data_IF_349334743354
#
_entry.id   IF_349334743354
#
_cell.length_a   1.000
_cell.length_b   1.000
_cell.length_c   1.000
_cell.angle_alpha   90.00
_cell.angle_beta   90.00
_cell.angle_gamma   90.00
#
_symmetry.space_group_name_H-M   'P 1'
#
loop_
_entity.id
_entity.type
_entity.pdbx_description
1 polymer ?
#
# COMPACT_ATOMS: atom_id res chain seq x y z
N UNK A 1 5.85 10.66 -3.22
CA UNK A 1 4.21 10.78 -3.96
C UNK A 1 3.17 11.25 -2.93
N UNK A 2 2.54 11.76 -3.50
CA UNK A 2 1.21 12.51 -2.66
C UNK A 2 -0.60 12.22 -3.52
N UNK A 3 -1.00 11.75 -2.84
CA UNK A 3 -2.62 11.32 -3.19
C UNK A 3 -3.47 12.59 -2.83
N UNK A 4 -4.74 13.09 -3.59
CA UNK A 4 -5.07 14.24 -3.28
C UNK A 4 -4.33 15.27 -2.62
N UNK A 5 -3.12 15.83 -3.26
CA UNK A 5 -2.25 16.52 -2.28
C UNK A 5 -2.26 16.17 -0.86
N UNK A 6 -2.01 15.06 -0.59
CA UNK A 6 -2.00 14.70 1.24
C UNK A 6 -0.16 13.67 0.84
N UNK A 7 0.50 13.55 1.46
CA UNK A 7 1.68 12.36 1.26
C UNK A 7 1.54 11.91 2.85
N UNK A 8 1.30 11.97 3.52
CA UNK A 8 0.60 11.85 5.07
C UNK A 8 -0.86 11.59 5.17
N UNK A 9 -1.17 10.88 6.38
CA UNK A 9 -2.85 11.32 6.82
C UNK A 9 -3.48 10.77 5.67
N UNK A 10 -3.46 9.93 5.19
CA UNK A 10 -4.50 9.57 3.65
C UNK A 10 -5.30 8.55 4.09
N UNK A 11 -6.25 8.20 3.86
CA UNK A 11 -7.42 7.29 4.02
C UNK A 11 -7.97 6.34 3.27
N UNK A 12 -8.43 5.57 2.88
CA UNK A 12 -9.51 4.78 1.42
C UNK A 12 -10.42 5.85 1.21
N UNK A 13 -10.76 6.90 2.01
CA UNK A 13 -11.49 7.49 1.34
C UNK A 13 -10.83 8.82 0.00
N UNK A 14 -9.97 8.86 0.26
CA UNK A 14 -8.82 9.46 -1.06
C UNK A 14 -8.11 8.62 -2.19
N UNK A 15 -8.26 6.91 -1.67
CA UNK A 15 -8.18 6.39 -3.03
C UNK A 15 -9.76 6.28 -3.89
N UNK A 16 -10.66 6.29 -3.24
CA UNK A 16 -11.75 6.62 -3.45
C UNK A 16 -12.15 7.98 -4.26
N UNK A 17 -11.88 8.80 -3.95
CA UNK A 17 -11.67 10.05 -4.97
C UNK A 17 -11.01 10.29 -5.90
N UNK A 18 -9.65 9.78 -5.85
CA UNK A 18 -8.46 9.43 -6.85
C UNK A 18 -9.30 8.49 -8.39
N UNK A 19 -10.03 7.12 -7.76
CA UNK A 19 -10.73 6.51 -8.40
C UNK A 19 -11.93 6.82 -9.44
N UNK A 20 -12.71 8.09 -8.72
CA UNK A 20 -13.75 8.79 -9.25
C UNK A 20 -13.25 9.83 -10.26
N UNK A 21 -11.50 9.96 -10.13
CA UNK A 21 -10.70 11.05 -11.51
C UNK A 21 -10.64 10.09 -12.53
N UNK A 22 -10.17 9.02 -12.33
CA UNK A 22 -9.83 7.88 -12.77
C UNK A 22 -10.81 6.72 -13.79
N UNK A 23 -11.70 7.57 -13.78
CA UNK A 23 -13.20 6.33 -14.14
C UNK A 23 -13.42 5.10 -13.79
N UNK A 24 -12.54 4.89 -12.26
CA UNK A 24 -12.43 3.31 -11.93
C UNK A 24 -14.41 3.08 -11.53
N UNK A 25 -14.00 1.78 -11.63
CA UNK A 25 -15.73 0.85 -11.32
C UNK A 25 -15.71 1.61 -10.07
N UNK A 26 -17.13 1.77 -9.52
CA UNK A 26 -17.54 1.46 -7.94
C UNK A 26 -16.39 0.40 -7.34
N UNK A 27 -16.10 0.10 -6.41
CA UNK A 27 -15.27 -0.49 -5.01
C UNK A 27 -13.68 -1.26 -5.82
N UNK A 28 -13.50 -0.88 -7.17
CA UNK A 28 -12.20 -0.94 -7.86
C UNK A 28 -10.73 -0.67 -7.63
N UNK A 29 -10.78 0.45 -6.57
CA UNK A 29 -10.30 1.26 -6.16
C UNK A 29 -9.83 0.26 -4.77
N UNK A 30 -10.81 -0.10 -3.94
CA UNK A 30 -10.81 -0.90 -2.63
C UNK A 30 -10.16 -2.25 -3.10
N UNK A 31 -10.68 -3.16 -3.86
CA UNK A 31 -10.04 -4.20 -4.04
C UNK A 31 -8.72 -4.26 -4.64
N UNK A 32 -7.99 -3.47 -5.77
CA UNK A 32 -6.60 -2.87 -5.91
C UNK A 32 -5.90 -2.53 -4.37
N UNK A 33 -6.51 -1.72 -3.83
CA UNK A 33 -5.93 -1.35 -2.18
C UNK A 33 -5.41 -2.63 -1.82
N UNK A 34 -7.05 -3.69 -1.54
CA UNK A 34 -6.58 -4.44 -0.70
C UNK A 34 -5.64 -5.73 -1.47
N UNK A 35 -5.40 -5.68 -2.53
CA UNK A 35 -4.43 -6.86 -3.16
C UNK A 35 -3.07 -6.48 -2.78
N UNK A 36 -2.86 -4.88 -2.93
CA UNK A 36 -1.33 -4.54 -2.72
C UNK A 36 -1.45 -4.65 -1.04
N UNK A 37 -2.18 -4.40 -0.16
CA UNK A 37 -1.37 -4.77 1.10
C UNK A 37 -1.97 -5.69 1.22
N UNK A 38 -2.23 -7.11 0.56
CA UNK A 38 -1.99 -8.48 1.64
C UNK A 38 -0.72 -8.78 0.38
N UNK A 39 -0.32 -8.38 -0.46
CA UNK A 39 1.17 -8.08 -0.90
C UNK A 39 2.20 -7.55 -0.51
N UNK A 40 1.70 -6.23 0.53
CA UNK A 40 2.96 -5.58 0.70
C UNK A 40 3.52 -6.59 2.37
N UNK A 41 2.23 -6.93 2.88
CA UNK A 41 2.04 -7.10 4.26
C UNK A 41 3.15 -9.05 4.29
N UNK A 42 3.41 -9.21 2.91
CA UNK A 42 4.29 -10.68 2.23
C UNK A 42 5.49 -10.32 2.51
N UNK A 43 5.59 -9.34 2.78
CA UNK A 43 7.62 -8.30 2.56
C UNK A 43 8.47 -9.61 3.17
N UNK A 44 8.41 -9.93 4.16
CA UNK A 44 9.14 -10.65 5.06
C UNK A 44 9.65 -11.83 4.27
N UNK A 45 8.38 -12.51 3.51
CA UNK A 45 8.59 -13.56 2.69
C UNK A 45 9.53 -13.89 1.80
N UNK A 46 9.19 -12.65 1.26
CA UNK A 46 9.90 -11.81 -0.58
C UNK A 46 11.20 -11.59 -0.27
N UNK A 47 11.16 -10.89 0.90
CA UNK A 47 12.57 -10.51 1.29
C UNK A 47 13.72 -11.67 2.04
N UNK A 48 13.22 -12.66 2.17
CA UNK A 48 13.84 -14.40 2.62
C UNK A 48 14.34 -14.70 1.40
N UNK A 49 13.30 -14.87 -0.23
CA UNK A 49 13.63 -15.17 -1.04
C UNK A 49 14.86 -14.81 -1.79
N UNK A 50 14.78 -13.28 -1.29
CA UNK A 50 16.14 -12.18 -1.64
C UNK A 50 16.93 -11.81 -1.29
N UNK A 51 17.45 -12.50 0.24
CA UNK A 51 18.48 -12.95 1.16
C UNK A 51 18.65 -11.16 1.53
N UNK A 52 17.34 -9.88 1.74
CA UNK A 52 17.81 -9.44 2.58
C UNK A 52 18.21 -9.32 3.80
N UNK A 53 19.11 -8.51 4.48
CA UNK A 53 18.97 -8.85 5.96
C UNK A 53 17.79 -8.62 6.70
N UNK A 54 17.83 -9.34 7.98
CA UNK A 54 16.65 -9.01 8.76
C UNK A 54 16.53 -7.84 9.38
N UNK A 55 17.70 -6.88 9.71
CA UNK A 55 17.43 -5.63 9.94
C UNK A 55 16.82 -4.98 8.85
N UNK A 56 17.26 -5.06 7.64
CA UNK A 56 16.87 -4.25 6.54
C UNK A 56 15.37 -4.75 6.31
N UNK A 57 14.87 -5.60 6.40
CA UNK A 57 14.10 -6.52 6.15
C UNK A 57 12.64 -5.75 7.10
N UNK A 58 13.66 -5.76 8.79
CA UNK A 58 12.43 -5.34 9.68
C UNK A 58 12.21 -3.52 9.30
N UNK A 59 13.71 -2.98 8.96
CA UNK A 59 13.41 -1.36 8.75
C UNK A 59 12.27 -1.37 7.41
N UNK A 60 12.29 -1.79 6.31
CA UNK A 60 11.72 -1.44 5.41
C UNK A 60 10.09 -1.68 6.05
N UNK A 61 9.54 -3.02 6.43
CA UNK A 61 8.66 -3.26 6.89
C UNK A 61 7.71 -2.41 7.88
N UNK A 62 8.58 -1.79 9.34
CA UNK A 62 8.41 -0.59 9.78
C UNK A 62 7.52 0.43 8.53
N UNK A 63 8.04 0.89 7.57
CA UNK A 63 7.52 1.95 6.73
C UNK A 63 6.44 1.27 5.63
N UNK A 64 5.43 0.64 5.94
CA UNK A 64 4.70 -0.33 5.59
C UNK A 64 3.30 0.76 5.84
N UNK A 65 2.30 1.24 5.28
CA UNK A 65 1.32 1.51 5.68
C UNK A 65 0.07 0.16 5.44
N UNK A 66 0.09 -0.38 6.76
CA UNK A 66 -0.60 -1.50 6.47
C UNK A 66 -2.42 -1.41 7.13
N UNK A 67 -2.25 -0.49 7.35
CA UNK A 67 -3.68 0.27 8.84
C UNK A 67 -4.66 1.79 7.52
N UNK A 68 -4.58 1.52 6.15
CA UNK A 68 -5.16 2.66 5.39
C UNK A 68 -6.39 2.16 5.74
#
# INVERSE_FOLDING_TARGET
>A
MSINGRRDGFSRADFSACAKIGLLKKGRSDAILDEVRAAVARWPEFAAVAKVSQEKTAAIARAHRLSL
#
